data_IF_057667414281
#
_entry.id   IF_057667414281
#
_cell.length_a   1.000
_cell.length_b   1.000
_cell.length_c   1.000
_cell.angle_alpha   90.00
_cell.angle_beta   90.00
_cell.angle_gamma   90.00
#
_symmetry.space_group_name_H-M   'P 1'
#
loop_
_entity.id
_entity.type
_entity.pdbx_description
1 polymer ?
#
# COMPACT_ATOMS: atom_id res chain seq x y z
N UNK A 1 3.67 27.94 11.76
CA UNK A 1 3.26 26.67 12.45
C UNK A 1 3.54 25.78 10.71
N UNK A 2 3.49 24.59 10.71
CA UNK A 2 3.51 23.56 9.86
C UNK A 2 2.37 23.04 10.25
N UNK A 3 0.99 23.26 9.76
CA UNK A 3 -0.28 22.24 10.08
C UNK A 3 0.30 20.63 10.30
N UNK A 4 0.00 20.28 11.48
CA UNK A 4 0.32 18.81 11.37
C UNK A 4 -1.31 17.87 10.35
N UNK A 5 -1.26 17.94 9.44
CA UNK A 5 -2.63 17.67 9.04
C UNK A 5 -1.78 16.17 8.88
N UNK A 6 -2.65 15.24 9.60
CA UNK A 6 -2.83 13.83 9.13
C UNK A 6 -2.88 13.60 7.97
N UNK A 7 -1.74 12.65 7.19
CA UNK A 7 -2.01 11.78 6.00
C UNK A 7 -3.66 11.47 5.59
N UNK A 8 -3.86 12.10 4.67
CA UNK A 8 -5.02 10.77 4.22
C UNK A 8 -5.14 9.76 4.09
N UNK A 9 -6.29 9.06 4.87
CA UNK A 9 -6.64 7.68 4.54
C UNK A 9 -7.17 7.09 3.59
N UNK A 10 -6.10 5.74 3.32
CA UNK A 10 -6.44 5.41 2.26
C UNK A 10 -7.16 4.27 2.39
N UNK A 11 -8.06 4.02 1.58
CA UNK A 11 -9.56 3.57 1.64
C UNK A 11 -9.05 1.63 0.85
N UNK A 12 -9.44 0.80 1.66
CA UNK A 12 -9.20 -0.51 1.64
C UNK A 12 -8.78 -1.20 0.43
N UNK A 13 -9.51 -0.83 -0.57
CA UNK A 13 -9.80 -1.78 -2.27
C UNK A 13 -8.49 -0.26 -2.63
N UNK A 14 -8.34 0.39 -2.23
CA UNK A 14 -7.45 1.54 -3.09
C UNK A 14 -6.24 0.75 -2.62
N UNK A 15 -6.04 0.31 -1.67
CA UNK A 15 -4.64 -0.28 -1.24
C UNK A 15 -4.48 -1.55 -1.83
N UNK A 16 -4.90 -2.25 -1.71
CA UNK A 16 -5.38 -3.62 -2.16
C UNK A 16 -4.91 -3.34 -3.59
N UNK A 17 -5.73 -2.31 -4.48
CA UNK A 17 -5.42 -2.02 -5.91
C UNK A 17 -3.88 -2.00 -6.41
N UNK A 18 -3.53 -1.16 -5.75
CA UNK A 18 -2.08 -0.35 -5.36
C UNK A 18 -0.76 -1.43 -5.30
N UNK A 19 -1.47 -2.63 -4.22
CA UNK A 19 -0.20 -3.99 -4.36
C UNK A 19 -0.54 -4.31 -5.22
N UNK A 20 -1.66 -4.76 -5.74
CA UNK A 20 -1.88 -5.58 -7.26
C UNK A 20 -0.96 -5.44 -8.39
N UNK A 21 -1.44 -3.72 -8.29
CA UNK A 21 -0.32 -2.47 -9.50
C UNK A 21 0.83 -2.88 -9.80
N UNK A 22 1.44 -2.95 -8.36
CA UNK A 22 2.77 -3.22 -7.78
C UNK A 22 3.62 -4.67 -8.59
N UNK A 23 3.11 -5.60 -8.48
CA UNK A 23 3.17 -7.13 -8.14
C UNK A 23 2.91 -6.73 -10.34
N UNK A 24 2.14 -6.39 -10.98
CA UNK A 24 1.68 -6.70 -12.33
C UNK A 24 3.27 -5.67 -12.87
N UNK A 25 2.81 -4.73 -12.76
CA UNK A 25 4.39 -3.70 -13.30
C UNK A 25 5.55 -4.21 -12.61
N UNK A 26 6.05 -5.13 -11.96
CA UNK A 26 7.05 -5.74 -11.42
C UNK A 26 7.09 -7.23 -12.09
N UNK A 27 6.17 -8.08 -12.86
CA UNK A 27 6.14 -9.38 -13.12
C UNK A 27 7.10 -9.57 -13.83
N UNK A 28 7.36 -9.00 -14.58
CA UNK A 28 8.91 -9.39 -15.82
C UNK A 28 10.08 -8.65 -14.93
N UNK A 29 9.84 -8.51 -13.77
CA UNK A 29 11.60 -8.46 -13.17
C UNK A 29 11.71 -10.12 -12.36
N UNK A 30 12.46 -10.28 -12.45
CA UNK A 30 13.42 -11.65 -12.15
C UNK A 30 14.00 -11.01 -10.22
N UNK A 31 14.07 -10.08 -10.27
CA UNK A 31 14.36 -9.82 -8.95
C UNK A 31 13.67 -8.42 -8.77
N UNK A 32 12.94 -8.02 -8.06
CA UNK A 32 12.42 -7.35 -7.19
C UNK A 32 11.78 -6.66 -5.49
N UNK A 33 12.07 -6.18 -5.06
CA UNK A 33 11.80 -6.01 -3.63
C UNK A 33 10.61 -5.51 -3.51
N UNK A 34 9.91 -4.55 -4.39
CA UNK A 34 8.40 -4.54 -3.99
C UNK A 34 8.02 -5.61 -4.64
N UNK A 35 8.41 -6.36 -5.83
CA UNK A 35 7.25 -7.58 -6.01
C UNK A 35 7.46 -8.71 -5.01
N UNK A 36 8.04 -8.67 -4.38
CA UNK A 36 8.72 -9.89 -3.36
C UNK A 36 7.81 -9.10 -1.72
N UNK A 37 7.81 -7.91 -1.53
CA UNK A 37 7.00 -7.75 -0.76
C UNK A 37 5.75 -7.42 -0.54
N UNK A 38 5.24 -7.00 -1.95
CA UNK A 38 3.73 -6.92 -2.01
C UNK A 38 3.11 -8.38 -2.07
N UNK A 39 3.83 -9.33 -2.82
CA UNK A 39 4.09 -10.92 -2.69
C UNK A 39 3.67 -11.30 -1.27
N UNK A 40 4.30 -10.94 -0.17
CA UNK A 40 4.30 -11.34 1.07
C UNK A 40 3.16 -11.10 1.80
N UNK A 41 3.11 -9.74 1.70
CA UNK A 41 1.91 -9.44 2.54
C UNK A 41 0.80 -9.52 1.85
N UNK A 42 0.59 -9.93 0.70
CA UNK A 42 -0.36 -10.37 0.14
C UNK A 42 -0.79 -11.93 0.86
N UNK A 43 0.24 -12.36 0.58
CA UNK A 43 0.12 -14.02 1.10
C UNK A 43 0.01 -14.20 2.30
N UNK A 44 0.60 -13.58 3.16
CA UNK A 44 0.50 -13.37 4.63
C UNK A 44 -0.39 -12.41 5.26
N UNK A 45 -1.75 -11.93 4.51
CA UNK A 45 -2.56 -11.20 4.89
C UNK A 45 -3.58 -11.61 5.73
N UNK A 46 -4.26 -12.02 6.24
CA UNK A 46 -5.30 -11.86 6.96
C UNK A 46 -6.42 -10.77 6.47
N UNK A 47 -6.71 -10.91 5.21
CA UNK A 47 -8.19 -9.44 4.94
C UNK A 47 -9.37 -9.13 5.46
N UNK A 48 -9.42 -10.52 6.69
CA UNK A 48 -10.61 -10.64 7.14
C UNK A 48 -10.67 -9.89 8.40
N UNK A 49 -9.40 -10.03 8.79
CA UNK A 49 -8.95 -9.36 10.33
C UNK A 49 -7.97 -8.29 10.12
N UNK A 50 -8.19 -7.80 9.14
CA UNK A 50 -7.48 -6.20 8.61
C UNK A 50 -6.16 -6.28 9.21
N UNK A 51 -5.05 -7.34 9.54
CA UNK A 51 -3.96 -7.63 10.12
C UNK A 51 -2.96 -7.79 9.51
N UNK A 52 -2.90 -6.70 8.05
CA UNK A 52 -2.48 -7.04 6.89
C UNK A 52 -0.88 -6.19 6.63
N UNK A 53 -0.40 -6.37 6.53
CA UNK A 53 0.72 -5.51 6.01
C UNK A 53 0.50 -4.40 5.45
N UNK A 54 -0.30 -4.10 5.00
CA UNK A 54 -1.00 -3.44 3.76
C UNK A 54 -1.89 -2.42 4.72
N UNK A 55 -2.64 -2.56 5.40
CA UNK A 55 -3.46 -1.37 6.39
C UNK A 55 -2.75 -2.06 7.96
N UNK A 56 -1.56 -1.11 8.03
CA UNK A 56 -0.47 -1.16 9.39
C UNK A 56 -0.73 -0.16 10.39
N UNK A 57 -1.81 1.04 10.05
CA UNK A 57 -2.05 2.06 10.96
C UNK A 57 -4.05 1.61 11.31
N UNK A 58 -4.65 1.84 11.82
CA UNK A 58 -6.52 1.14 12.07
C UNK A 58 -7.11 2.34 11.40
N UNK A 59 -6.62 3.33 12.09
CA UNK A 59 -6.94 5.13 11.49
C UNK A 59 -6.79 5.42 9.76
N UNK A 60 -5.83 5.32 9.82
CA UNK A 60 -5.28 5.50 8.05
C UNK A 60 -5.39 4.62 7.26
N UNK A 61 -5.22 3.40 7.59
CA UNK A 61 -4.80 2.13 6.83
C UNK A 61 -3.89 2.13 6.27
N UNK A 62 -2.67 3.12 6.66
CA UNK A 62 -1.55 3.66 5.95
C UNK A 62 -0.45 2.75 6.37
N UNK A 63 -0.11 1.23 6.28
CA UNK A 63 0.60 0.29 6.44
C UNK A 63 2.16 0.15 5.85
N UNK A 64 1.84 -0.22 4.14
CA UNK A 64 3.20 -0.30 3.42
C UNK A 64 3.63 1.10 2.88
N UNK A 65 4.58 0.97 3.02
CA UNK A 65 5.66 3.10 3.08
C UNK A 65 5.42 2.37 1.34
N UNK A 66 5.29 1.44 0.43
CA UNK A 66 5.52 1.42 -0.58
C UNK A 66 4.03 1.78 -1.27
N UNK A 67 2.73 1.38 -0.59
CA UNK A 67 1.83 1.88 -0.93
C UNK A 67 1.13 3.31 -0.98
N UNK A 68 1.62 3.63 0.19
CA UNK A 68 1.61 5.18 0.70
C UNK A 68 2.04 5.97 -0.62
N UNK A 69 3.18 5.78 -0.66
CA UNK A 69 4.21 6.50 -1.71
C UNK A 69 3.42 6.69 -3.08
N UNK A 70 2.67 5.25 -3.09
CA UNK A 70 2.42 5.55 -4.68
C UNK A 70 0.76 6.36 -4.51
N UNK A 71 0.02 5.82 -3.74
CA UNK A 71 -1.32 6.58 -3.01
C UNK A 71 -0.90 8.29 -3.31
N UNK A 72 0.11 8.83 -2.18
CA UNK A 72 0.13 10.16 -2.15
C UNK A 72 0.90 10.76 -3.71
N UNK A 73 1.41 9.68 -4.68
CA UNK A 73 1.72 10.45 -5.83
C UNK A 73 0.85 10.53 -6.82
N UNK A 74 -0.53 9.55 -6.74
CA UNK A 74 -1.76 9.70 -7.61
C UNK A 74 -2.51 11.12 -6.54
N UNK A 75 -2.89 11.52 -5.59
CA UNK A 75 -3.56 12.49 -5.54
C UNK A 75 -2.89 14.05 -5.50
N UNK A 76 -1.46 13.71 -6.21
CA UNK A 76 -0.82 14.61 -6.78
C UNK A 76 -0.89 15.51 -7.83
N UNK A 77 -1.30 14.54 -8.67
CA UNK A 77 -1.35 14.23 -9.84
C UNK A 77 -3.23 14.75 -10.07
N UNK A 78 -3.99 15.29 -9.25
CA UNK A 78 -5.36 15.46 -9.50
C UNK A 78 -5.63 16.74 -9.47
#
# INVERSE_FOLDING_TARGET
>A
MKENIAPEPIPEEIAIQICQQIRENNQHKRISFSKMQCWGCMKFSDFENRGSCIYGDPETLRGCQLVNKVFDTMEKNE
#
